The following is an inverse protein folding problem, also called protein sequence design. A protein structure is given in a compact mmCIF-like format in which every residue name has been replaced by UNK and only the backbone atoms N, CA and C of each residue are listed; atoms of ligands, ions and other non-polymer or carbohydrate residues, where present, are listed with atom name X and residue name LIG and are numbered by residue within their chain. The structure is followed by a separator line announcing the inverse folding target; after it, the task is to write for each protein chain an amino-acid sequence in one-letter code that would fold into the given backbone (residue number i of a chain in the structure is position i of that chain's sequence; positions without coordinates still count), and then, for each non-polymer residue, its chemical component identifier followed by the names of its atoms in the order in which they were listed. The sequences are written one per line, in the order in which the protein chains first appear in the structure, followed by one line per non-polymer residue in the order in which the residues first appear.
data_IF_709308423214
#
_entry.id   IF_709308423214
#
_cell.length_a   1.000
_cell.length_b   1.000
_cell.length_c   1.000
_cell.angle_alpha   90.00
_cell.angle_beta   90.00
_cell.angle_gamma   90.00
#
_symmetry.space_group_name_H-M   'P 1'
#
loop_
_entity.id
_entity.type
_entity.pdbx_description
1 polymer ?
#
# COMPACT_ATOMS: atom_id res chain seq x y z
N UNK A 1 1.25 -8.90 0.82
CA UNK A 1 2.83 -8.62 0.59
C UNK A 1 2.47 -7.24 -1.03
N UNK A 2 3.89 -6.72 -1.23
CA UNK A 2 3.95 -6.24 -1.92
C UNK A 2 4.98 -6.95 -3.01
N UNK A 3 5.45 -7.20 -2.63
CA UNK A 3 6.43 -8.44 -3.54
C UNK A 3 6.18 -9.43 -2.97
N UNK A 4 6.26 -10.72 -4.09
CA UNK A 4 5.87 -11.82 -4.50
C UNK A 4 7.60 -12.75 -4.68
N UNK A 5 7.60 -13.81 -4.44
CA UNK A 5 8.37 -14.76 -4.84
C UNK A 5 7.83 -15.75 -4.79
N UNK A 6 8.56 -16.90 -5.45
CA UNK A 6 7.95 -18.47 -5.70
C UNK A 6 8.62 -19.16 -4.83
N UNK A 7 10.03 -19.08 -5.09
CA UNK A 7 10.86 -19.74 -4.13
C UNK A 7 11.94 -19.24 -3.17
N UNK A 8 12.84 -19.57 -2.37
CA UNK A 8 14.07 -18.92 -1.65
C UNK A 8 13.49 -17.87 -0.61
N UNK A 9 12.17 -17.25 -0.27
CA UNK A 9 12.30 -16.34 0.43
C UNK A 9 12.15 -16.35 2.16
N UNK A 10 13.11 -17.75 2.38
CA UNK A 10 13.21 -18.07 3.52
C UNK A 10 12.14 -19.09 4.45
N UNK A 11 12.25 -19.45 5.42
CA UNK A 11 11.06 -20.12 5.96
C UNK A 11 10.89 -20.05 7.59
N UNK A 12 9.82 -20.30 7.87
CA UNK A 12 9.25 -19.76 9.31
C UNK A 12 10.01 -20.61 10.11
N UNK A 13 10.67 -22.19 10.05
CA UNK A 13 11.64 -22.39 10.72
C UNK A 13 12.90 -21.57 11.21
N UNK A 14 13.09 -20.82 10.50
CA UNK A 14 14.29 -20.10 10.80
C UNK A 14 14.36 -18.56 10.98
N UNK A 15 12.92 -18.10 10.89
CA UNK A 15 12.44 -16.81 10.87
C UNK A 15 13.40 -15.57 9.15
N UNK A 16 13.28 -16.45 8.11
CA UNK A 16 13.56 -16.26 6.84
C UNK A 16 15.40 -16.27 6.82
N UNK A 17 15.83 -16.56 7.55
CA UNK A 17 18.02 -16.47 8.08
C UNK A 17 18.21 -17.51 7.01
N UNK A 18 17.29 -18.50 6.12
CA UNK A 18 17.55 -19.59 5.30
C UNK A 18 16.92 -19.16 3.87
N UNK A 19 16.77 -17.53 3.83
CA UNK A 19 16.68 -17.09 2.07
C UNK A 19 17.88 -17.63 1.15
N UNK A 20 17.53 -17.96 -0.11
CA UNK A 20 18.54 -17.95 -0.53
C UNK A 20 19.20 -16.87 -1.01
N UNK A 21 20.56 -17.28 -1.72
CA UNK A 21 21.45 -15.49 -1.81
C UNK A 21 20.84 -15.10 -2.77
N UNK A 22 20.40 -13.21 -2.96
CA UNK A 22 20.13 -12.52 -3.97
C UNK A 22 20.14 -12.93 -5.23
N UNK A 23 21.31 -13.34 -5.61
CA UNK A 23 21.59 -13.82 -6.94
C UNK A 23 20.47 -14.86 -7.77
N UNK A 24 20.19 -15.66 -6.62
CA UNK A 24 18.90 -16.56 -6.83
C UNK A 24 17.76 -17.15 -6.33
N UNK A 25 17.38 -15.22 -5.80
CA UNK A 25 16.26 -15.28 -5.35
C UNK A 25 15.64 -14.11 -5.98
N UNK A 26 14.28 -14.31 -7.01
CA UNK A 26 13.59 -13.77 -7.96
C UNK A 26 12.49 -12.98 -7.23
N UNK A 27 12.13 -11.80 -7.39
CA UNK A 27 10.93 -10.92 -6.70
C UNK A 27 10.17 -10.41 -8.16
N UNK A 28 8.86 -10.31 -8.06
CA UNK A 28 7.88 -9.65 -8.86
C UNK A 28 6.87 -8.55 -7.61
N UNK A 29 6.69 -7.93 -8.54
CA UNK A 29 5.56 -6.68 -8.36
C UNK A 29 4.38 -7.22 -8.16
N UNK A 30 3.88 -7.76 -7.04
CA UNK A 30 2.04 -8.23 -6.44
C UNK A 30 1.19 -6.93 -7.79
N UNK A 31 1.49 -7.00 -8.34
CA UNK A 31 0.24 -5.53 -9.25
C UNK A 31 -0.98 -5.71 -9.05
N UNK A 32 -1.56 -6.63 -8.41
CA UNK A 32 -3.44 -6.51 -8.34
C UNK A 32 -3.26 -5.89 -7.04
N UNK A 33 -2.18 -6.22 -5.67
CA UNK A 33 -2.50 -5.29 -4.59
C UNK A 33 -1.81 -3.89 -5.06
N UNK A 34 -0.24 -3.92 -5.42
CA UNK A 34 0.10 -2.49 -5.85
C UNK A 34 -0.58 -1.60 -6.70
N UNK A 35 -1.28 -1.75 -7.40
CA UNK A 35 -2.01 -0.88 -7.96
C UNK A 35 -3.45 -0.11 -7.87
N UNK A 36 -4.22 -1.29 -6.94
CA UNK A 36 -5.09 -0.92 -6.24
C UNK A 36 -4.90 -0.18 -4.64
N UNK A 37 -3.56 -0.49 -4.18
CA UNK A 37 -2.75 -0.22 -3.40
C UNK A 37 -3.00 1.29 -3.29
N UNK A 38 -1.92 1.68 -4.32
CA UNK A 38 -0.91 2.92 -4.53
C UNK A 38 -1.60 3.52 -6.37
N UNK A 39 -2.73 3.91 -6.47
CA UNK A 39 -3.56 4.14 -7.54
C UNK A 39 -2.30 4.99 -8.30
N UNK A 40 -2.04 4.67 -9.70
CA UNK A 40 -1.50 5.70 -10.41
C UNK A 40 -1.61 7.11 -10.60
N UNK A 41 -2.67 7.68 -10.53
CA UNK A 41 -3.22 9.15 -10.84
C UNK A 41 -2.79 9.74 -9.21
N UNK A 42 -2.50 9.08 -8.39
CA UNK A 42 -1.95 9.26 -7.11
C UNK A 42 -0.34 10.17 -7.58
N UNK A 43 0.21 9.60 -8.20
CA UNK A 43 1.54 9.66 -8.82
C UNK A 43 1.94 11.38 -9.19
N UNK A 44 0.52 11.76 -10.08
CA UNK A 44 1.07 13.17 -10.31
C UNK A 44 0.90 14.36 -9.26
N UNK A 45 0.10 13.83 -7.85
CA UNK A 45 -0.02 14.85 -6.60
C UNK A 45 0.89 14.71 -5.39
N UNK A 46 1.91 13.50 -5.78
CA UNK A 46 2.70 13.57 -4.50
C UNK A 46 3.68 14.13 -4.71
N UNK A 47 4.52 14.89 -3.86
CA UNK A 47 6.01 15.36 -3.94
C UNK A 47 6.99 14.30 -4.09
N UNK A 48 7.89 14.92 -4.79
CA UNK A 48 9.19 13.80 -5.32
C UNK A 48 10.51 14.89 -4.91
N UNK A 49 11.70 13.63 -4.84
CA UNK A 49 12.83 14.50 -4.26
C UNK A 49 13.59 14.56 -5.59
N UNK A 50 14.31 15.50 -5.58
CA UNK A 50 15.23 15.58 -6.93
C UNK A 50 16.49 15.53 -6.34
N UNK A 51 17.25 14.90 -6.97
CA UNK A 51 18.70 14.71 -7.15
C UNK A 51 19.60 14.80 -8.45
N UNK A 52 20.71 16.19 -8.42
CA UNK A 52 21.54 16.38 -9.26
C UNK A 52 20.47 16.78 -10.49
N UNK A 53 19.29 17.14 -10.07
CA UNK A 53 18.38 17.55 -11.32
C UNK A 53 17.10 17.01 -11.77
N UNK A 54 17.32 15.70 -11.23
CA UNK A 54 16.87 13.83 -11.99
C UNK A 54 16.06 14.04 -10.83
N UNK A 55 14.50 13.87 -11.04
CA UNK A 55 13.30 13.50 -10.20
C UNK A 55 14.11 11.85 -9.43
N UNK A 56 13.71 11.38 -8.48
CA UNK A 56 13.99 10.91 -7.53
C UNK A 56 12.75 9.85 -7.35
N UNK A 57 12.61 9.17 -5.89
CA UNK A 57 11.44 8.98 -5.61
C UNK A 57 10.41 9.61 -4.90
N UNK A 58 9.38 9.39 -4.68
CA UNK A 58 8.42 10.13 -3.96
C UNK A 58 8.48 10.78 -2.60
N UNK A 59 9.46 11.90 -1.79
CA UNK A 59 8.63 11.90 -0.37
C UNK A 59 8.30 10.91 0.71
N UNK A 60 6.98 10.64 0.02
CA UNK A 60 6.28 9.47 0.65
C UNK A 60 4.59 9.00 -0.36
N UNK A 61 5.04 7.82 -0.22
CA UNK A 61 4.13 7.40 -1.41
C UNK A 61 2.48 7.23 -0.26
N UNK A 62 1.46 7.51 -0.69
CA UNK A 62 0.04 7.63 -0.52
C UNK A 62 -0.69 6.90 -0.52
N UNK A 63 -0.58 5.73 0.42
CA UNK A 63 -1.24 4.27 -0.38
C UNK A 63 -3.14 4.32 0.50
N UNK A 64 -3.66 4.20 -0.40
CA UNK A 64 -5.64 4.17 -0.23
C UNK A 64 -5.80 4.11 1.21
N UNK A 65 -4.98 3.01 2.12
CA UNK A 65 -5.37 2.76 3.12
C UNK A 65 -3.89 2.96 4.07
N UNK A 66 -3.85 3.04 5.59
CA UNK A 66 -2.76 2.84 6.28
C UNK A 66 -2.00 1.68 6.45
N UNK A 67 -0.93 1.24 5.24
CA UNK A 67 -0.46 0.45 4.72
C UNK A 67 1.05 -0.30 5.88
N UNK A 68 1.11 1.09 6.53
CA UNK A 68 2.45 0.72 7.50
C UNK A 68 1.93 -0.12 9.04
N UNK A 69 0.83 -0.02 8.76
CA UNK A 69 0.30 -0.97 9.78
C UNK A 69 -0.07 -2.54 9.65
N UNK A 70 -0.07 -3.02 8.65
CA UNK A 70 -0.28 -4.29 8.53
C UNK A 70 1.37 -5.08 8.66
N UNK A 71 2.25 -4.19 9.26
CA UNK A 71 4.19 -4.74 8.99
C UNK A 71 4.13 -4.91 10.54
N UNK A 72 5.07 -5.82 10.35
CA UNK A 72 5.99 -5.95 12.04
C UNK A 72 7.17 -4.82 11.26
N UNK A 73 7.69 -4.38 12.47
CA UNK A 73 8.72 -3.45 12.06
C UNK A 73 9.01 -2.92 13.53
N UNK A 74 10.65 -3.36 14.06
CA UNK A 74 11.37 -3.00 14.86
C UNK A 74 12.64 -2.43 14.39
N UNK A 75 12.81 -0.97 15.06
CA UNK A 75 14.06 -0.49 14.50
C UNK A 75 14.89 0.31 15.63
N UNK A 76 15.93 0.21 16.04
CA UNK A 76 16.63 1.01 17.12
C UNK A 76 17.23 2.55 16.50
N UNK A 77 16.52 3.56 16.83
CA UNK A 77 17.23 4.59 16.04
C UNK A 77 18.02 5.75 17.72
N UNK A 78 18.18 6.15 16.70
CA UNK A 78 20.02 7.03 18.05
C UNK A 78 18.49 8.33 19.10
N UNK A 79 18.43 7.68 20.48
CA UNK A 79 17.38 7.93 21.42
C UNK A 79 15.97 7.51 21.46
N UNK A 80 15.94 6.88 20.13
CA UNK A 80 14.50 6.41 19.70
C UNK A 80 14.28 5.06 19.52
N UNK A 81 12.93 4.35 20.09
CA UNK A 81 12.54 3.04 19.85
C UNK A 81 11.27 2.96 19.19
N UNK A 82 11.47 2.04 17.34
CA UNK A 82 10.31 1.84 16.89
C UNK A 82 9.99 0.77 16.81
N UNK A 83 8.82 0.28 17.50
CA UNK A 83 8.09 -1.23 17.64
C UNK A 83 6.77 -1.20 16.99
N UNK A 84 6.97 -1.73 16.01
CA UNK A 84 4.90 -1.72 14.99
C UNK A 84 5.12 -3.36 15.12
N UNK A 85 3.59 -4.06 15.41
CA UNK A 85 2.92 -4.51 15.67
C UNK A 85 2.33 -4.78 14.42
N UNK A 86 1.90 -5.90 13.67
CA UNK A 86 0.64 -5.99 12.30
C UNK A 86 -0.39 -6.00 12.96
N UNK A 87 -1.61 -5.27 12.37
CA UNK A 87 -2.72 -5.29 13.13
C UNK A 87 -3.77 -5.45 12.02
N UNK A 88 -4.61 -5.98 12.43
CA UNK A 88 -5.88 -7.15 11.48
C UNK A 88 -6.18 -6.18 10.16
N UNK A 89 -5.96 -6.76 9.17
CA UNK A 89 -6.28 -5.53 7.92
C UNK A 89 -7.88 -5.51 7.95
N UNK A 90 -8.55 -6.37 8.14
CA UNK A 90 -9.76 -6.25 8.13
C UNK A 90 -10.56 -5.30 8.75
N UNK A 91 -10.17 -4.92 10.41
CA UNK A 91 -10.39 -4.03 11.19
C UNK A 91 -9.97 -2.82 10.69
N UNK A 92 -8.28 -2.22 9.83
CA UNK A 92 -8.21 -1.45 9.38
C UNK A 92 -8.98 -1.23 8.46
N UNK A 93 -9.48 -1.73 8.00
CA UNK A 93 -10.25 -1.42 6.53
C UNK A 93 -11.72 -0.81 6.92
N UNK A 94 -12.35 -1.60 7.75
CA UNK A 94 -13.79 -1.01 8.40
C UNK A 94 -13.52 0.56 9.08
N UNK A 95 -12.52 0.79 9.74
CA UNK A 95 -12.29 1.97 10.85
C UNK A 95 -12.23 3.01 9.73
N UNK A 96 -10.87 2.48 9.01
CA UNK A 96 -11.04 3.93 7.04
C UNK A 96 -12.36 3.88 6.71
N UNK A 97 -12.95 2.96 6.23
CA UNK A 97 -14.36 2.88 5.73
C UNK A 97 -15.31 3.54 6.55
N UNK A 98 -15.10 3.65 7.62
CA UNK A 98 -16.38 4.00 8.48
C UNK A 98 -15.80 5.71 9.19
N UNK A 99 -14.70 6.37 9.04
CA UNK A 99 -14.23 7.46 8.63
C UNK A 99 -14.73 8.07 7.67
N UNK A 100 -13.96 7.56 6.17
CA UNK A 100 -14.51 7.93 4.79
C UNK A 100 -16.13 8.30 4.36
N UNK A 101 -16.91 7.39 4.85
CA UNK A 101 -18.24 7.50 5.49
C UNK A 101 -19.00 8.48 6.48
N UNK A 102 -18.37 9.07 7.25
CA UNK A 102 -18.68 9.93 8.02
C UNK A 102 -18.02 11.62 7.55
N UNK A 103 -17.31 11.31 6.22
CA UNK A 103 -17.01 12.55 5.52
C UNK A 103 -18.77 13.15 5.15
N UNK A 104 -18.72 14.21 5.63
CA UNK A 104 -19.89 15.10 5.12
C UNK A 104 -19.76 15.63 3.80
N UNK A 105 -20.86 15.66 2.90
CA UNK A 105 -21.03 16.08 1.45
C UNK A 105 -20.80 17.83 1.66
N UNK A 106 -20.41 18.63 0.89
CA UNK A 106 -19.60 19.66 0.79
C UNK A 106 -21.45 20.83 1.28
N UNK A 107 -21.01 21.59 1.94
CA UNK A 107 -21.27 22.89 1.62
C UNK A 107 -20.88 24.05 0.21
N UNK A 108 -21.81 24.31 -0.82
CA UNK A 108 -21.80 24.53 -2.13
C UNK A 108 -20.68 25.65 -2.45
N UNK A 109 -19.15 26.16 -1.23
CA UNK A 109 -18.64 26.98 -1.58
C UNK A 109 -17.41 26.29 -2.68
N UNK A 110 -17.35 27.03 -4.11
CA UNK A 110 -16.16 26.82 -4.90
C UNK A 110 -15.02 27.91 -4.40
N UNK A 111 -14.10 26.76 -4.60
CA UNK A 111 -12.74 27.62 -4.56
C UNK A 111 -12.82 28.22 -6.15
N UNK A 112 -11.71 28.62 -6.55
CA UNK A 112 -11.13 29.10 -8.03
C UNK A 112 -11.28 28.15 -9.10
N UNK A 113 -10.97 26.93 -8.86
CA UNK A 113 -11.21 25.61 -9.09
C UNK A 113 -12.61 24.98 -9.48
N UNK A 114 -13.43 25.33 -8.57
CA UNK A 114 -14.47 24.19 -8.33
C UNK A 114 -14.42 22.70 -7.81
N UNK A 115 -13.36 22.87 -6.88
CA UNK A 115 -13.51 21.20 -6.60
C UNK A 115 -13.57 21.37 -4.81
N UNK A 116 -14.29 20.07 -4.57
CA UNK A 116 -13.88 20.10 -2.73
C UNK A 116 -12.77 19.95 -2.42
N UNK A 117 -12.45 21.06 -1.40
CA UNK A 117 -11.48 20.83 -0.47
C UNK A 117 -11.66 20.08 1.01
N UNK A 118 -10.97 19.13 1.17
CA UNK A 118 -11.35 18.04 2.13
C UNK A 118 -10.61 18.85 3.39
N UNK A 119 -11.74 19.61 4.02
CA UNK A 119 -11.42 20.34 5.22
C UNK A 119 -11.70 19.27 6.10
N UNK A 120 -10.97 18.44 6.15
CA UNK A 120 -10.81 17.19 8.04
C UNK A 120 -11.81 17.80 8.93
N UNK A 121 -11.97 19.53 8.69
CA UNK A 121 -12.70 19.65 10.01
C UNK A 121 -14.36 19.17 10.12
N UNK A 122 -14.46 18.41 9.52
CA UNK A 122 -16.00 18.10 8.71
C UNK A 122 -16.42 16.50 9.33
N UNK A 123 -15.68 15.97 9.90
CA UNK A 123 -15.97 14.40 10.39
C UNK A 123 -17.27 14.49 11.39
N UNK A 124 -18.45 14.04 11.02
CA UNK A 124 -19.60 14.05 12.03
C UNK A 124 -19.00 13.67 13.32
N UNK A 125 -19.23 14.36 14.63
CA UNK A 125 -18.59 14.35 16.02
C UNK A 125 -18.84 12.64 16.59
N UNK A 126 -19.17 12.24 15.70
CA UNK A 126 -19.95 10.79 16.45
C UNK A 126 -18.99 9.67 15.68
N UNK A 127 -18.08 9.62 14.97
CA UNK A 127 -17.71 8.30 14.31
C UNK A 127 -16.93 7.87 15.40
N UNK A 128 -17.89 6.55 15.77
CA UNK A 128 -17.08 5.00 16.25
C UNK A 128 -16.12 4.63 15.91
N UNK A 129 -14.82 4.59 16.48
CA UNK A 129 -13.86 4.24 15.77
C UNK A 129 -13.81 3.11 17.04
N UNK A 130 -13.19 1.82 16.71
CA UNK A 130 -12.70 0.56 17.87
C UNK A 130 -11.88 1.21 18.93
N UNK A 131 -11.45 0.97 19.93
CA UNK A 131 -10.90 1.91 20.98
C UNK A 131 -9.70 1.36 20.52
N UNK A 132 -9.27 0.10 20.12
CA UNK A 132 -7.84 -0.42 19.72
C UNK A 132 -8.10 -0.95 18.45
N UNK A 133 -6.92 -1.18 17.57
CA UNK A 133 -6.90 -1.99 16.68
C UNK A 133 -6.56 -3.38 16.61
N UNK A 134 -7.26 -4.42 16.55
CA UNK A 134 -6.88 -5.98 17.12
C UNK A 134 -5.58 -6.07 16.34
N UNK A 135 -4.59 -6.92 16.78
CA UNK A 135 -3.33 -7.52 16.26
C UNK A 135 -3.68 -8.21 15.38
N UNK A 136 -2.84 -8.57 14.14
CA UNK A 136 -2.99 -9.30 13.11
C UNK A 136 -2.87 -11.25 13.41
N UNK A 137 -3.71 -11.92 13.70
CA UNK A 137 -3.78 -13.41 14.10
C UNK A 137 -3.18 -14.20 12.58
N UNK A 138 -3.67 -13.62 11.26
CA UNK A 138 -3.64 -14.18 10.71
C UNK A 138 -1.69 -15.23 9.99
N UNK A 139 -2.51 -16.42 10.29
CA UNK A 139 -1.01 -17.60 10.40
C UNK A 139 -0.47 -17.46 11.72
N UNK A 140 -1.05 -17.09 12.57
CA UNK A 140 -0.55 -17.28 14.09
C UNK A 140 -1.74 -17.67 14.86
N UNK A 141 -1.62 -18.88 15.39
CA UNK A 141 -2.92 -19.33 15.85
C UNK A 141 -2.50 -19.53 17.63
N UNK A 142 -2.04 -18.78 17.89
CA UNK A 142 -1.83 -18.75 19.24
C UNK A 142 -2.40 -17.82 20.07
N UNK A 143 -2.77 -17.01 21.55
CA UNK A 143 -3.56 -16.53 22.82
C UNK A 143 -2.93 -15.43 22.63
N UNK A 144 -3.99 -14.20 22.80
CA UNK A 144 -3.57 -12.54 23.17
C UNK A 144 -3.58 -12.69 24.91
N UNK A 145 -2.89 -12.67 25.58
CA UNK A 145 -3.09 -12.46 27.23
C UNK A 145 -1.88 -10.76 27.39
N UNK A 146 -3.47 -9.98 27.67
CA UNK A 146 -2.82 -8.55 27.55
C UNK A 146 -2.02 -8.16 26.64
N UNK A 147 -0.52 -8.07 27.15
CA UNK A 147 -0.11 -7.79 26.17
C UNK A 147 1.27 -8.38 25.69
N UNK A 148 0.98 -10.24 26.13
CA UNK A 148 1.62 -11.00 25.87
C UNK A 148 0.94 -11.61 24.69
N UNK A 149 1.59 -12.39 23.33
CA UNK A 149 1.26 -13.72 22.10
C UNK A 149 1.84 -15.21 23.59
N UNK A 150 1.33 -15.44 23.22
CA UNK A 150 1.49 -17.17 23.43
C UNK A 150 0.98 -17.99 22.66
N UNK A 151 1.72 -18.75 22.75
CA UNK A 151 2.08 -20.01 21.72
C UNK A 151 1.02 -21.36 21.82
N UNK A 152 0.59 -22.06 20.99
CA UNK A 152 -0.38 -22.90 21.37
C UNK A 152 0.32 -24.41 21.60
N UNK A 153 -0.34 -24.89 22.17
CA UNK A 153 0.57 -26.92 22.64
C UNK A 153 -1.09 -27.55 23.60
N UNK A 154 -0.35 -28.61 22.82
CA UNK A 154 -1.69 -29.99 23.33
C UNK A 154 -0.39 -30.84 24.42
N UNK A 155 -1.19 -31.33 25.39
CA UNK A 155 -0.04 -32.12 26.50
C UNK A 155 -0.85 -33.41 26.32
N UNK A 156 -0.20 -34.41 25.94
CA UNK A 156 -0.62 -35.90 26.11
C UNK A 156 0.58 -37.00 26.89
N UNK A 157 0.11 -37.18 28.51
CA UNK A 157 0.73 -37.44 29.31
C UNK A 157 2.82 -36.74 29.51
N UNK A 158 3.45 -37.43 29.10
CA UNK A 158 4.93 -37.47 29.03
C UNK A 158 5.12 -36.80 27.61
N UNK A 159 4.43 -36.43 26.42
CA UNK A 159 4.46 -36.12 25.13
C UNK A 159 3.66 -34.20 25.33
N UNK A 160 4.31 -33.47 24.71
CA UNK A 160 3.74 -31.95 24.37
C UNK A 160 3.85 -31.51 23.21
N UNK A 161 2.47 -31.76 22.14
CA UNK A 161 3.17 -31.04 20.60
C UNK A 161 2.28 -29.41 20.34
N UNK A 162 3.36 -29.22 20.12
CA UNK A 162 3.52 -27.28 19.78
C UNK A 162 3.18 -27.28 18.38
N UNK A 163 1.92 -26.66 18.27
CA UNK A 163 1.17 -26.25 16.91
C UNK A 163 1.54 -25.06 16.44
N UNK A 164 1.51 -23.71 17.34
CA UNK A 164 2.00 -22.60 17.17
C UNK A 164 2.97 -21.65 18.26
N UNK A 165 4.00 -20.68 17.46
CA UNK A 165 4.33 -20.01 18.44
C UNK A 165 4.39 -18.52 17.84
N UNK A 166 4.80 -18.24 19.67
CA UNK A 166 4.31 -16.46 19.52
C UNK A 166 5.28 -15.74 18.47
N UNK A 167 5.11 -14.62 17.36
CA UNK A 167 5.84 -13.90 16.19
C UNK A 167 7.28 -13.74 16.98
N UNK A 168 7.81 -13.67 16.23
CA UNK A 168 9.65 -13.50 16.37
C UNK A 168 10.09 -14.68 17.33
N UNK A 169 8.96 -15.85 17.92
CA UNK A 169 10.21 -17.25 17.94
C UNK A 169 10.16 -18.44 17.13
N UNK A 170 11.10 -18.18 16.50
CA UNK A 170 11.36 -19.49 15.31
C UNK A 170 11.62 -21.06 15.86
N UNK A 171 11.21 -21.88 15.32
CA UNK A 171 11.50 -22.59 15.99
C UNK A 171 12.82 -23.72 16.18
N UNK A 172 13.60 -23.18 15.76
CA UNK A 172 15.40 -23.47 15.74
C UNK A 172 15.42 -22.30 17.08
N UNK A 173 14.96 -21.39 17.23
CA UNK A 173 15.27 -20.54 18.62
C UNK A 173 14.61 -21.10 19.62
N UNK A 174 13.80 -21.71 19.63
CA UNK A 174 12.97 -22.73 20.59
C UNK A 174 13.67 -23.90 21.16
N UNK A 175 14.10 -24.53 19.81
CA UNK A 175 15.32 -26.08 19.96
C UNK A 175 15.91 -25.68 20.39
N UNK A 176 16.61 -24.50 20.49
CA UNK A 176 18.88 -24.45 20.76
C UNK A 176 18.00 -23.95 21.97
N UNK A 177 16.86 -23.16 22.93
CA UNK A 177 16.44 -22.96 24.08
C UNK A 177 16.28 -24.38 24.56
N UNK A 178 15.85 -24.98 24.08
CA UNK A 178 15.54 -26.46 24.32
C UNK A 178 16.87 -27.08 24.86
N UNK A 179 17.72 -27.20 23.81
CA UNK A 179 18.51 -28.29 23.89
C UNK A 179 19.89 -27.27 24.76
N UNK A 180 20.21 -25.80 25.36
CA UNK A 180 20.92 -25.38 25.28
C UNK A 180 22.16 -25.10 24.16
N UNK A 181 23.35 -24.27 24.72
CA UNK A 181 24.10 -24.45 23.37
C UNK A 181 25.18 -25.46 23.89
N UNK A 182 25.96 -25.59 22.32
CA UNK A 182 26.83 -26.50 22.31
C UNK A 182 28.47 -25.91 22.74
N UNK A 183 29.12 -27.03 23.33
CA UNK A 183 30.68 -26.29 23.25
C UNK A 183 31.40 -25.48 22.54
N UNK A 184 31.01 -25.34 21.31
CA UNK A 184 31.38 -24.32 20.08
C UNK A 184 30.79 -23.15 19.99
N UNK A 185 29.79 -23.52 20.54
CA UNK A 185 28.14 -22.44 20.61
C UNK A 185 28.94 -21.56 22.10
N UNK A 186 29.13 -22.02 23.13
CA UNK A 186 29.10 -21.38 24.37
C UNK A 186 30.58 -20.83 24.16
N UNK A 187 31.79 -21.52 23.41
CA UNK A 187 32.50 -20.65 23.48
C UNK A 187 32.92 -19.56 22.80
N UNK A 188 32.38 -19.35 21.99
CA UNK A 188 31.96 -17.96 20.70
C UNK A 188 31.18 -17.01 21.80
N UNK A 189 29.70 -17.44 22.60
CA UNK A 189 28.71 -16.64 23.32
C UNK A 189 30.42 -15.52 24.19
N UNK A 190 30.70 -16.76 25.00
CA UNK A 190 31.71 -16.14 26.36
C UNK A 190 32.61 -15.70 25.50
N UNK A 191 32.90 -15.52 24.10
CA UNK A 191 34.32 -14.72 23.64
C UNK A 191 33.65 -12.84 23.32
N UNK A 192 32.42 -13.36 23.50
CA UNK A 192 31.63 -12.15 22.88
C UNK A 192 30.53 -11.84 24.12
N UNK A 193 31.33 -11.93 25.31
CA UNK A 193 30.60 -11.25 26.84
C UNK A 193 29.41 -11.52 27.00
N UNK A 194 29.18 -12.81 27.05
CA UNK A 194 27.44 -13.30 26.56
C UNK A 194 27.40 -14.84 27.61
N UNK A 195 26.31 -14.87 28.68
CA UNK A 195 26.49 -15.93 29.31
C UNK A 195 25.69 -17.28 28.41
N UNK A 196 26.47 -18.66 28.56
CA UNK A 196 25.89 -19.29 28.22
C UNK A 196 24.72 -20.01 28.54
N UNK A 197 23.98 -20.39 27.33
CA UNK A 197 22.12 -21.31 27.17
C UNK A 197 22.76 -22.40 28.03
N UNK A 198 21.48 -22.45 29.24
CA UNK A 198 21.67 -23.69 29.57
C UNK A 198 20.23 -24.63 29.19
N UNK A 199 20.26 -25.74 28.87
CA UNK A 199 19.71 -26.51 28.16
C UNK A 199 17.85 -26.92 28.90
N UNK A 200 16.90 -27.49 28.44
CA UNK A 200 16.06 -27.65 29.45
C UNK A 200 15.91 -28.68 29.80
N UNK A 201 16.28 -29.44 31.18
CA UNK A 201 16.43 -30.78 31.40
C UNK A 201 15.35 -31.60 31.79
N UNK A 202 14.03 -30.96 31.71
CA UNK A 202 12.77 -31.86 31.81
C UNK A 202 12.33 -32.18 30.73
N UNK A 203 12.83 -31.94 29.31
CA UNK A 203 12.80 -32.24 28.20
C UNK A 203 13.89 -33.03 27.67
N UNK A 204 13.87 -34.29 27.19
CA UNK A 204 14.45 -35.56 27.51
C UNK A 204 14.71 -35.53 25.55
N UNK A 205 13.43 -35.15 24.95
CA UNK A 205 13.89 -35.47 23.25
C UNK A 205 12.73 -33.79 22.53
N UNK A 206 13.19 -33.59 21.72
CA UNK A 206 12.66 -32.44 20.77
C UNK A 206 13.02 -32.99 19.33
N UNK A 207 11.56 -32.90 18.79
CA UNK A 207 11.42 -33.47 17.48
C UNK A 207 10.98 -32.59 16.54
N UNK A 208 11.24 -31.60 15.51
CA UNK A 208 10.59 -30.75 14.11
C UNK A 208 10.23 -31.24 13.18
N UNK A 209 8.96 -31.12 13.08
CA UNK A 209 7.90 -31.93 12.14
C UNK A 209 7.21 -30.52 11.14
N UNK A 210 7.57 -29.52 11.52
CA UNK A 210 6.91 -28.29 10.73
C UNK A 210 7.06 -28.29 9.61
N UNK A 211 6.30 -27.65 8.41
CA UNK A 211 6.34 -27.67 7.41
C UNK A 211 7.17 -26.39 6.93
N UNK A 212 7.24 -25.23 5.98
CA UNK A 212 7.27 -24.32 5.37
C UNK A 212 6.72 -23.13 6.23
N UNK A 213 5.41 -23.17 6.32
CA UNK A 213 4.52 -22.36 7.03
C UNK A 213 3.50 -22.61 8.66
N UNK A 214 4.13 -23.94 8.42
CA UNK A 214 3.07 -24.30 9.88
C UNK A 214 3.93 -24.92 10.81
N UNK A 215 3.75 -24.99 12.18
CA UNK A 215 4.73 -25.08 13.22
C UNK A 215 3.84 -26.87 13.54
N UNK A 216 5.30 -27.56 13.85
CA UNK A 216 4.66 -29.06 14.41
C UNK A 216 6.03 -29.47 14.80
N UNK A 217 6.42 -29.11 16.12
CA UNK A 217 7.40 -29.58 17.12
C UNK A 217 6.61 -30.70 18.47
N UNK A 218 7.66 -31.75 18.26
CA UNK A 218 7.10 -32.41 19.47
C UNK A 218 8.28 -32.48 20.55
N UNK A 219 7.75 -32.56 21.89
CA UNK A 219 8.79 -32.28 22.69
C UNK A 219 8.21 -33.66 23.93
N UNK A 220 9.37 -34.88 23.68
CA UNK A 220 9.51 -35.89 25.07
C UNK A 220 9.96 -35.45 25.78
N UNK A 221 9.35 -35.56 27.56
CA UNK A 221 9.58 -34.93 28.87
C UNK A 221 10.06 -36.06 29.44
N UNK A 222 10.62 -36.22 30.37
CA UNK A 222 11.13 -36.87 31.53
C UNK A 222 9.80 -37.38 32.65
N UNK A 223 9.70 -38.23 32.93
CA UNK A 223 8.96 -38.85 33.43
C UNK A 223 8.72 -38.07 34.97
N UNK A 224 7.04 -37.84 35.06
CA UNK A 224 6.76 -37.04 36.26
C UNK A 224 7.41 -35.42 36.12
N UNK A 225 7.81 -34.96 35.17
CA UNK A 225 7.71 -33.84 34.56
C UNK A 225 6.71 -32.42 35.35
N UNK A 226 5.49 -32.62 35.19
CA UNK A 226 4.63 -31.90 35.96
C UNK A 226 5.18 -31.43 37.43
N UNK A 227 5.27 -32.38 38.14
CA UNK A 227 5.68 -31.95 39.31
C UNK A 227 7.16 -30.82 39.57
N UNK A 228 8.10 -31.45 38.82
CA UNK A 228 9.56 -30.50 38.70
C UNK A 228 9.40 -29.32 38.18
N UNK A 229 7.72 -28.38 37.41
CA UNK A 229 8.13 -27.31 36.85
C UNK A 229 8.40 -26.60 37.41
N UNK A 230 9.30 -25.43 37.51
CA UNK A 230 9.10 -23.95 38.01
C UNK A 230 7.95 -22.91 38.00
N UNK A 231 7.61 -22.41 39.00
CA UNK A 231 6.57 -22.10 39.10
C UNK A 231 6.95 -20.58 37.79
N UNK A 232 5.67 -20.42 37.29
CA UNK A 232 6.13 -18.99 36.56
C UNK A 232 6.00 -17.90 37.26
N UNK A 233 6.38 -17.27 37.20
CA UNK A 233 7.09 -15.42 37.77
C UNK A 233 5.43 -14.49 37.59
N UNK A 234 4.78 -14.75 37.07
CA UNK A 234 3.74 -14.39 36.66
C UNK A 234 2.41 -15.36 36.16
N UNK A 235 0.59 -14.49 37.25
CA UNK A 235 -0.08 -15.51 36.59
C UNK A 235 -0.34 -15.38 35.19
N UNK A 236 -0.08 -14.77 34.21
CA UNK A 236 -0.54 -14.64 32.72
C UNK A 236 -0.16 -16.37 32.36
N UNK A 237 0.75 -16.39 32.76
CA UNK A 237 1.06 -17.42 32.16
C UNK A 237 0.91 -19.03 32.99
N UNK A 238 0.75 -20.15 32.58
CA UNK A 238 0.94 -21.27 33.31
C UNK A 238 2.64 -21.45 33.59
N UNK A 239 3.04 -22.39 34.40
CA UNK A 239 3.88 -22.71 34.53
C UNK A 239 4.78 -23.45 33.27
N UNK A 240 4.56 -24.65 32.55
CA UNK A 240 4.84 -24.91 31.53
C UNK A 240 4.96 -23.81 30.36
N UNK A 241 3.93 -22.61 30.46
CA UNK A 241 4.52 -21.68 28.85
C UNK A 241 5.64 -20.80 30.09
N UNK A 242 5.73 -20.47 30.74
CA UNK A 242 7.07 -20.00 31.59
C UNK A 242 8.58 -20.49 30.94
N UNK A 243 8.14 -22.12 31.85
CA UNK A 243 9.28 -23.32 31.44
C UNK A 243 9.69 -23.37 30.31
N UNK A 244 8.82 -23.31 28.94
CA UNK A 244 9.36 -23.30 27.38
C UNK A 244 9.78 -22.48 27.26
N UNK A 245 9.26 -21.05 27.30
CA UNK A 245 9.27 -19.51 27.13
C UNK A 245 8.69 -19.53 25.53
N UNK A 246 7.48 -20.38 25.77
CA UNK A 246 6.87 -20.39 24.47
C UNK A 246 5.89 -18.64 24.37
N UNK A 247 6.17 -17.82 24.62
CA UNK A 247 5.48 -16.06 24.49
C UNK A 247 6.24 -15.27 24.82
N UNK A 248 5.84 -14.22 24.04
CA UNK A 248 6.60 -13.12 23.90
C UNK A 248 5.67 -12.11 24.24
N UNK A 249 6.28 -10.46 24.50
CA UNK A 249 5.67 -9.28 24.97
C UNK A 249 5.70 -8.71 23.96
N UNK A 250 4.98 -8.04 23.85
CA UNK A 250 4.39 -6.68 22.60
C UNK A 250 4.16 -5.86 22.99
N UNK A 251 5.75 -5.27 23.01
CA UNK A 251 5.43 -3.86 23.49
C UNK A 251 5.69 -2.75 22.23
N UNK A 252 4.27 -2.32 22.15
CA UNK A 252 4.22 -1.24 21.17
C UNK A 252 5.13 -0.02 21.31
N UNK A 253 5.99 0.36 20.84
CA UNK A 253 6.79 1.78 20.64
C UNK A 253 6.38 2.42 19.32
N UNK A 254 5.47 3.08 19.56
CA UNK A 254 5.01 3.93 17.97
C UNK A 254 5.31 5.12 17.76
N UNK A 255 6.76 4.90 17.48
CA UNK A 255 7.32 5.84 17.18
C UNK A 255 7.68 6.35 15.68
N UNK A 256 6.84 7.19 14.83
CA UNK A 256 7.15 7.78 13.78
C UNK A 256 8.05 9.03 13.18
N UNK A 257 8.59 9.12 12.14
CA UNK A 257 8.74 10.34 11.68
C UNK A 257 7.44 11.14 10.60
N UNK A 258 7.03 12.01 10.45
CA UNK A 258 5.80 12.92 9.96
C UNK A 258 6.38 13.17 8.63
N UNK A 259 5.70 13.73 7.77
CA UNK A 259 6.44 14.29 6.28
C UNK A 259 6.63 15.69 6.50
N UNK A 260 6.32 16.12 7.77
CA UNK A 260 7.30 17.64 8.01
C UNK A 260 8.85 17.30 9.13
N UNK A 261 9.31 16.40 8.74
CA UNK A 261 10.39 15.64 9.38
C UNK A 261 10.46 15.63 10.73
N UNK A 262 9.56 15.54 11.50
CA UNK A 262 9.00 15.85 13.20
C UNK A 262 8.93 14.29 13.52
N UNK A 263 9.40 14.41 14.62
CA UNK A 263 9.26 12.92 15.51
C UNK A 263 8.00 12.80 16.37
N UNK A 264 7.19 12.07 15.96
CA UNK A 264 5.99 11.66 16.70
C UNK A 264 5.31 10.48 17.59
N UNK A 265 5.45 10.14 18.60
CA UNK A 265 4.79 8.94 19.61
C UNK A 265 3.71 9.06 19.55
N UNK A 266 2.91 7.98 19.15
CA UNK A 266 1.57 7.99 18.88
C UNK A 266 1.41 7.16 19.95
N UNK A 267 -0.02 6.86 21.32
CA UNK A 267 -0.60 5.95 22.24
C UNK A 267 -0.94 4.96 21.67
N UNK A 268 -1.45 4.79 20.56
CA UNK A 268 -2.71 3.78 19.87
C UNK A 268 -2.40 3.88 18.55
N UNK A 269 -2.40 2.38 17.86
CA UNK A 269 -2.69 2.73 16.66
C UNK A 269 -3.94 3.70 16.04
N UNK A 270 -4.74 3.66 16.82
CA UNK A 270 -6.14 4.18 15.78
C UNK A 270 -5.84 5.85 15.74
N UNK A 271 -4.76 6.03 16.67
CA UNK A 271 -4.32 7.96 16.44
C UNK A 271 -3.29 7.46 14.78
N UNK A 272 -2.85 6.65 14.48
CA UNK A 272 -2.52 6.98 13.51
C UNK A 272 -3.29 6.75 12.40
N UNK A 273 -4.00 5.90 12.22
CA UNK A 273 -5.22 5.84 11.64
C UNK A 273 -5.99 7.24 11.27
N UNK A 274 -6.06 8.04 12.08
CA UNK A 274 -6.67 9.71 12.18
C UNK A 274 -5.51 10.82 11.90
N UNK A 275 -4.28 10.42 12.38
CA UNK A 275 -3.33 11.06 11.81
C UNK A 275 -2.90 11.09 10.26
N UNK A 276 -3.36 9.78 9.63
CA UNK A 276 -2.99 9.42 8.65
C UNK A 276 -4.30 9.76 7.12
N UNK A 277 -5.41 9.83 8.20
CA UNK A 277 -6.47 10.42 7.24
C UNK A 277 -6.99 11.49 6.80
N UNK A 278 -5.91 12.22 7.78
CA UNK A 278 -6.11 13.68 6.82
C UNK A 278 -5.31 14.39 5.65
N UNK A 279 -4.14 13.91 5.42
CA UNK A 279 -3.22 13.61 4.59
C UNK A 279 -3.51 13.10 3.30
N UNK A 280 -4.18 11.86 3.40
CA UNK A 280 -4.91 11.08 2.45
C UNK A 280 -5.85 11.44 1.66
N UNK A 281 -6.93 12.29 2.67
CA UNK A 281 -8.07 12.65 1.76
C UNK A 281 -7.54 14.31 0.95
N UNK A 282 -6.56 14.67 1.64
CA UNK A 282 -5.95 15.72 0.79
C UNK A 282 -5.16 15.28 -0.47
N UNK A 283 -4.70 13.90 -0.50
CA UNK A 283 -4.35 13.23 -2.13
C UNK A 283 -5.40 13.07 -3.13
N UNK A 284 -6.71 12.85 -2.46
CA UNK A 284 -7.36 12.92 -3.24
C UNK A 284 -8.07 13.98 -3.93
N UNK A 285 -8.21 15.29 -2.92
CA UNK A 285 -8.81 16.25 -3.51
C UNK A 285 -7.79 16.80 -4.86
N UNK A 286 -6.38 16.53 -4.21
CA UNK A 286 -5.59 16.94 -5.17
C UNK A 286 -5.63 16.23 -6.65
N UNK A 287 -5.72 14.93 -6.68
CA UNK A 287 -6.13 14.08 -7.54
C UNK A 287 -7.27 14.37 -8.49
N UNK A 288 -8.72 14.98 -7.79
CA UNK A 288 -9.38 15.11 -8.73
C UNK A 288 -9.51 16.32 -9.34
N UNK A 289 -9.01 17.72 -8.50
CA UNK A 289 -8.99 18.51 -8.69
C UNK A 289 -7.76 18.89 -10.13
N UNK A 290 -6.69 17.89 -10.14
CA UNK A 290 -5.91 17.42 -10.92
C UNK A 290 -6.70 16.92 -12.59
N UNK A 291 -7.47 16.34 -12.24
CA UNK A 291 -8.61 15.54 -13.29
C UNK A 291 -9.35 16.93 -14.24
N UNK A 292 -9.87 17.13 -12.85
CA UNK A 292 -11.24 18.84 -13.22
C UNK A 292 -10.48 19.53 -14.00
N UNK A 293 -9.47 19.98 -13.62
CA UNK A 293 -8.66 21.49 -14.28
C UNK A 293 -7.86 20.37 -15.92
N UNK A 294 -7.81 19.35 -15.91
CA UNK A 294 -6.67 18.83 -17.19
C UNK A 294 -8.56 18.82 -17.86
N UNK A 295 -9.27 18.08 -17.52
CA UNK A 295 -10.74 18.03 -18.38
C UNK A 295 -11.34 19.07 -19.22
N UNK A 296 -11.10 20.32 -17.92
CA UNK A 296 -11.69 21.97 -18.18
C UNK A 296 -10.56 21.91 -19.46
N UNK A 297 -9.42 22.00 -19.68
CA UNK A 297 -9.04 22.26 -20.65
C UNK A 297 -8.92 21.58 -21.71
N UNK A 298 -9.42 20.19 -21.90
CA UNK A 298 -9.68 19.36 -22.83
C UNK A 298 -10.83 20.27 -23.39
N UNK A 299 -11.87 20.22 -22.96
CA UNK A 299 -13.31 20.69 -23.15
C UNK A 299 -12.96 22.24 -24.33
N UNK A 300 -11.63 22.97 -24.31
CA UNK A 300 -11.50 24.12 -24.52
C UNK A 300 -10.97 24.00 -25.74
N UNK A 301 -10.12 23.01 -25.52
CA UNK A 301 -9.05 22.62 -26.77
C UNK A 301 -10.43 21.99 -28.19
N UNK A 302 -11.32 20.69 -27.53
CA UNK A 302 -12.22 20.32 -28.04
C UNK A 302 -13.07 21.21 -28.73
N UNK A 303 -13.42 21.78 -28.07
CA UNK A 303 -14.69 23.12 -28.92
C UNK A 303 -14.31 23.91 -29.45
N UNK A 304 -12.92 24.54 -29.40
CA UNK A 304 -11.88 24.92 -30.54
C UNK A 304 -11.56 24.02 -31.56
N UNK A 305 -11.35 23.25 -31.66
CA UNK A 305 -11.44 21.88 -32.94
C UNK A 305 -12.29 22.23 -33.55
N UNK A 306 -14.02 21.42 -32.79
CA UNK A 306 -15.23 21.18 -33.55
C UNK A 306 -15.42 22.61 -33.97
N UNK A 307 -15.03 23.84 -33.74
CA UNK A 307 -15.45 24.92 -34.48
C UNK A 307 -14.63 25.31 -35.94
N UNK A 308 -13.33 25.19 -35.68
CA UNK A 308 -12.34 24.93 -36.88
C UNK A 308 -12.64 24.07 -37.98
N UNK A 309 -12.82 22.41 -37.69
CA UNK A 309 -13.53 21.88 -38.32
C UNK A 309 -14.48 22.18 -39.12
N UNK A 310 -15.88 23.11 -38.76
CA UNK A 310 -16.89 23.37 -39.21
C UNK A 310 -16.75 24.54 -40.26
N UNK A 311 -15.69 25.37 -39.85
CA UNK A 311 -15.36 26.40 -40.39
C UNK A 311 -14.21 26.61 -41.32
N UNK A 312 -13.52 25.12 -41.59
CA UNK A 312 -12.39 25.03 -42.59
C UNK A 312 -12.36 25.42 -43.42
N UNK A 313 -13.60 24.65 -44.28
CA UNK A 313 -14.05 24.81 -45.96
C UNK A 313 -14.65 25.89 -46.07
N UNK A 314 -15.62 26.61 -45.39
CA UNK A 314 -16.29 27.47 -45.86
C UNK A 314 -15.96 28.91 -45.04
N UNK A 315 -15.32 29.25 -44.57
CA UNK A 315 -15.11 31.10 -44.04
C UNK A 315 -13.68 30.81 -43.30
N UNK A 316 -12.64 29.71 -43.35
CA UNK A 316 -11.39 29.95 -42.81
C UNK A 316 -10.38 30.42 -43.74
N UNK A 317 -11.06 29.56 -44.94
CA UNK A 317 -9.94 29.75 -46.47
C UNK A 317 -8.54 29.53 -46.56
N UNK A 318 -8.19 28.70 -45.89
CA UNK A 318 -6.72 28.25 -45.21
C UNK A 318 -5.75 28.11 -45.92
N UNK A 319 -6.50 27.52 -47.12
CA UNK A 319 -5.34 26.70 -47.81
C UNK A 319 -5.57 27.54 -49.22
N UNK A 320 -4.86 28.65 -48.77
CA UNK A 320 -3.99 29.51 -50.47
C UNK A 320 -2.64 29.34 -50.37
N UNK A 321 -2.21 29.38 -51.55
CA UNK A 321 -1.18 29.64 -52.33
C UNK A 321 -0.48 30.75 -51.43
N UNK A 322 0.47 30.86 -51.00
CA UNK A 322 1.82 31.77 -50.25
C UNK A 322 1.26 32.29 -48.82
N UNK A 323 -0.05 31.73 -48.23
CA UNK A 323 -0.38 31.80 -46.68
C UNK A 323 0.70 31.77 -45.88
N UNK A 324 1.04 32.88 -44.87
CA UNK A 324 1.96 32.87 -44.14
C UNK A 324 1.32 32.61 -42.22
N UNK A 325 2.32 31.95 -41.35
CA UNK A 325 1.58 31.57 -40.18
C UNK A 325 1.14 32.79 -39.93
N UNK A 326 1.63 33.57 -40.00
CA UNK A 326 1.33 35.08 -39.42
C UNK A 326 -0.33 35.50 -39.99
N UNK A 327 -0.34 35.27 -41.30
CA UNK A 327 -1.32 35.68 -41.77
C UNK A 327 -2.98 34.52 -41.13
N UNK A 328 -2.35 33.10 -41.13
CA UNK A 328 -3.41 32.33 -40.43
C UNK A 328 -3.92 32.29 -39.05
N UNK A 329 -2.70 32.67 -37.96
CA UNK A 329 -3.07 33.05 -37.03
C UNK A 329 -4.21 34.57 -37.00
N UNK A 330 -3.53 35.33 -37.65
CA UNK A 330 -4.79 36.49 -37.37
C UNK A 330 -6.07 36.16 -37.73
N UNK A 331 -6.43 35.52 -38.58
CA UNK A 331 -8.08 35.11 -39.33
C UNK A 331 -7.98 33.66 -38.43
N UNK A 332 -7.75 33.54 -37.47
CA UNK A 332 -7.71 32.36 -36.38
C UNK A 332 -7.88 33.32 -35.29
N UNK A 333 -7.17 34.81 -35.11
CA UNK A 333 -7.64 35.65 -34.00
C UNK A 333 -8.88 36.25 -34.15
N UNK A 334 -8.96 36.86 -35.22
CA UNK A 334 -9.99 37.37 -35.71
C UNK A 334 -11.49 36.77 -36.06
N UNK A 335 -11.53 35.00 -35.58
CA UNK A 335 -12.58 34.31 -35.08
C UNK A 335 -13.01 34.06 -34.14
N UNK A 336 -12.36 34.27 -33.08
CA UNK A 336 -11.70 34.14 -31.57
C UNK A 336 -11.61 32.53 -31.33
N UNK A 337 -10.44 31.95 -31.85
CA UNK A 337 -9.74 30.70 -31.50
C UNK A 337 -9.11 31.22 -30.42
N UNK A 338 -8.63 30.20 -29.81
CA UNK A 338 -7.39 30.37 -28.38
C UNK A 338 -6.50 30.03 -28.67
N UNK A 339 -5.17 30.40 -28.93
CA UNK A 339 -4.22 30.20 -28.23
C UNK A 339 -3.89 29.62 -27.33
N UNK A 340 -3.17 28.12 -27.30
CA UNK A 340 -3.04 27.10 -26.32
C UNK A 340 -1.72 26.31 -26.67
N UNK A 341 -0.83 26.06 -25.56
CA UNK A 341 -0.42 25.24 -25.14
C UNK A 341 -0.69 23.65 -24.97
N UNK A 342 -0.89 22.63 -25.68
CA UNK A 342 -1.55 21.11 -25.63
C UNK A 342 -0.48 20.60 -25.22
N UNK A 343 0.76 20.97 -24.54
CA UNK A 343 1.61 19.78 -24.64
C UNK A 343 1.15 19.75 -22.87
N UNK A 344 1.16 20.52 -22.12
CA UNK A 344 0.90 20.80 -20.55
C UNK A 344 -0.20 19.13 -20.22
N UNK A 345 -1.74 19.45 -21.39
CA UNK A 345 -3.08 19.18 -21.55
C UNK A 345 -2.08 17.39 -21.94
N UNK A 346 -1.97 17.30 -23.31
CA UNK A 346 -1.11 15.54 -23.57
C UNK A 346 -0.41 15.22 -22.66
N UNK A 347 0.21 15.60 -22.67
CA UNK A 347 1.35 14.83 -21.63
C UNK A 347 1.57 15.53 -20.20
N UNK A 348 0.27 15.06 -19.46
CA UNK A 348 -0.12 15.31 -18.02
C UNK A 348 0.87 15.00 -17.02
N UNK A 349 2.04 14.41 -17.16
CA UNK A 349 2.64 13.59 -15.88
C UNK A 349 3.26 14.52 -15.22
N UNK A 350 3.88 15.59 -15.50
CA UNK A 350 4.54 16.79 -14.78
C UNK A 350 3.63 17.93 -14.56
N UNK A 351 2.46 18.40 -14.80
CA UNK A 351 1.88 19.41 -14.48
C UNK A 351 1.84 19.71 -13.32
N UNK A 352 1.65 20.89 -12.83
CA UNK A 352 1.53 21.62 -11.29
C UNK A 352 0.42 22.74 -11.38
N UNK A 353 -0.21 22.12 -11.17
CA UNK A 353 -2.40 22.74 -10.98
C UNK A 353 -2.21 23.82 -10.86
N UNK A 354 -1.61 24.75 -10.02
CA UNK A 354 -1.32 26.13 -9.72
C UNK A 354 -1.13 26.99 -11.17
N UNK A 355 -0.34 26.23 -11.72
CA UNK A 355 0.70 26.88 -13.00
C UNK A 355 0.16 26.91 -14.40
N UNK A 356 -1.09 26.03 -14.13
CA UNK A 356 -1.57 25.09 -15.15
C UNK A 356 -2.31 26.00 -16.34
N UNK A 357 -2.94 27.15 -15.27
CA UNK A 357 -3.47 28.21 -16.24
C UNK A 357 -2.57 29.14 -17.15
N UNK A 358 -1.05 29.39 -16.40
CA UNK A 358 -0.34 29.91 -17.11
C UNK A 358 0.66 29.67 -18.20
N UNK A 359 0.65 28.15 -18.24
CA UNK A 359 1.17 26.91 -18.99
C UNK A 359 0.37 27.59 -20.11
N UNK A 360 -0.77 26.55 -20.24
CA UNK A 360 -1.77 26.62 -21.21
C UNK A 360 -2.14 27.60 -22.07
N UNK A 361 -2.61 29.12 -20.90
CA UNK A 361 -3.07 30.41 -21.98
C UNK A 361 -2.16 31.25 -22.06
N UNK A 362 -1.25 31.54 -21.36
CA UNK A 362 -0.24 32.47 -21.17
C UNK A 362 1.02 32.25 -21.47
N UNK A 363 1.53 31.64 -21.67
CA UNK A 363 2.88 30.65 -21.70
C UNK A 363 3.82 31.36 -23.04
N UNK A 364 4.84 31.46 -23.44
CA UNK A 364 5.57 31.60 -24.51
C UNK A 364 5.43 30.56 -25.42
N UNK A 365 5.11 29.61 -25.23
CA UNK A 365 4.67 28.06 -26.43
C UNK A 365 3.21 28.27 -26.74
N UNK A 366 2.26 29.66 -26.62
CA UNK A 366 0.96 29.38 -26.89
C UNK A 366 0.60 29.67 -28.59
N UNK A 367 0.02 29.05 -29.18
CA UNK A 367 0.15 28.35 -30.83
C UNK A 367 -1.31 28.14 -31.22
N UNK A 368 -1.57 28.26 -32.24
CA UNK A 368 -2.94 27.54 -33.27
C UNK A 368 -2.27 25.92 -33.87
N UNK A 369 -0.95 25.85 -32.93
CA UNK A 369 -0.74 24.91 -34.24
C UNK A 369 -1.27 23.26 -33.43
N UNK A 370 -1.82 23.14 -32.60
CA UNK A 370 -3.07 22.04 -32.21
C UNK A 370 -4.55 22.31 -33.02
N UNK A 371 -4.99 23.44 -33.78
CA UNK A 371 -5.38 23.34 -35.26
C UNK A 371 -4.86 23.23 -36.95
N UNK A 372 -4.15 24.37 -36.43
CA UNK A 372 -3.61 24.34 -38.04
C UNK A 372 -2.48 23.07 -38.16
N UNK A 373 -2.23 22.23 -36.86
CA UNK A 373 -1.40 20.65 -37.22
C UNK A 373 -2.68 19.95 -38.09
N UNK A 374 -3.62 20.23 -37.82
CA UNK A 374 -4.47 19.12 -38.36
C UNK A 374 -4.57 18.56 -40.08
N UNK A 375 -4.74 17.65 -40.41
CA UNK A 375 -4.49 17.35 -41.62
C UNK A 375 -5.49 17.83 -42.27
N UNK A 376 -5.52 17.72 -43.63
CA UNK A 376 -6.76 17.97 -44.16
C UNK A 376 -7.53 17.43 -44.44
N UNK A 377 -7.28 15.87 -44.69
CA UNK A 377 -7.86 14.61 -44.92
C UNK A 377 -8.47 14.30 -43.34
N UNK A 378 -8.58 15.14 -42.06
CA UNK A 378 -8.98 15.04 -41.19
C UNK A 378 -9.99 16.49 -40.54
N UNK A 379 -10.65 17.20 -41.44
CA UNK A 379 -11.50 18.14 -41.36
C UNK A 379 -12.81 18.16 -41.95
N UNK A 380 -13.13 17.02 -41.84
CA UNK A 380 -14.14 16.51 -42.54
C UNK A 380 -15.51 16.04 -41.18
N UNK A 381 -16.75 15.77 -41.86
CA UNK A 381 -17.65 15.97 -40.73
C UNK A 381 -17.69 14.96 -39.89
N UNK A 382 -17.33 13.67 -40.55
CA UNK A 382 -17.13 12.18 -39.55
C UNK A 382 -15.70 12.41 -38.09
N UNK A 383 -14.64 13.27 -38.67
CA UNK A 383 -13.86 13.50 -37.64
C UNK A 383 -14.35 14.46 -36.37
N UNK A 384 -15.70 15.40 -36.78
CA UNK A 384 -16.28 16.06 -36.41
C UNK A 384 -17.11 15.48 -35.23
N UNK A 385 -17.67 14.74 -35.86
CA UNK A 385 -18.29 13.88 -34.61
C UNK A 385 -17.59 13.13 -33.53
N UNK A 386 -16.76 12.51 -34.07
CA UNK A 386 -15.61 11.94 -32.82
C UNK A 386 -15.11 12.94 -31.99
N UNK A 387 -14.96 14.21 -32.14
CA UNK A 387 -14.52 15.11 -31.14
C UNK A 387 -15.97 15.52 -30.22
N UNK A 388 -17.49 15.67 -31.00
CA UNK A 388 -17.89 15.84 -30.36
C UNK A 388 -18.47 14.93 -29.43
N UNK A 389 -18.43 13.27 -29.61
CA UNK A 389 -18.48 12.14 -28.79
C UNK A 389 -17.98 12.53 -27.59
N UNK A 390 -16.29 12.53 -28.09
CA UNK A 390 -15.62 12.93 -26.88
C UNK A 390 -15.55 14.27 -25.60
N UNK A 391 -15.88 15.14 -26.52
CA UNK A 391 -16.26 16.41 -25.60
C UNK A 391 -17.97 15.88 -24.78
N UNK A 392 -18.86 15.52 -25.07
CA UNK A 392 -19.67 15.19 -24.33
C UNK A 392 -19.41 14.25 -23.24
N UNK A 393 -18.36 13.44 -23.25
CA UNK A 393 -18.03 12.36 -22.19
C UNK A 393 -17.26 13.24 -21.10
N UNK A 394 -16.45 14.25 -22.04
CA UNK A 394 -15.47 14.88 -20.94
C UNK A 394 -16.75 16.07 -20.26
N UNK A 395 -17.56 16.81 -20.33
CA UNK A 395 -18.40 17.51 -20.23
C UNK A 395 -19.39 16.95 -19.08
N UNK A 396 -19.75 15.61 -19.24
CA UNK A 396 -20.15 14.00 -18.71
C UNK A 396 -19.28 14.21 -17.35
N UNK A 397 -18.30 13.97 -17.60
CA UNK A 397 -17.15 13.63 -16.23
C UNK A 397 -16.92 14.93 -15.37
N UNK A 398 -16.98 16.16 -16.18
CA UNK A 398 -16.89 17.27 -15.09
C UNK A 398 -18.29 17.33 -14.18
N UNK A 399 -19.18 17.67 -14.61
CA UNK A 399 -20.42 17.48 -14.32
C UNK A 399 -20.43 16.33 -13.15
N UNK A 400 -19.68 15.25 -13.17
CA UNK A 400 -19.65 13.60 -12.32
C UNK A 400 -18.62 14.56 -10.89
N UNK A 401 -17.41 15.12 -11.57
CA UNK A 401 -16.61 15.60 -10.80
C UNK A 401 -17.12 17.08 -9.80
N UNK A 402 -18.23 17.65 -9.88
CA UNK A 402 -18.22 18.78 -9.19
C UNK A 402 -19.64 18.06 -8.26
N UNK A 403 -19.80 16.83 -7.86
CA UNK A 403 -20.86 16.21 -7.26
C UNK A 403 -20.31 16.51 -5.17
N UNK A 404 -21.18 16.61 -5.00
CA UNK A 404 -20.70 16.54 -3.59
C UNK A 404 -20.03 15.57 -2.75
N UNK A 405 -20.42 14.10 -3.48
CA UNK A 405 -19.85 13.29 -2.87
C UNK A 405 -18.69 12.31 -3.75
N UNK A 406 -18.25 12.60 -4.96
CA UNK A 406 -17.74 12.25 -5.57
C UNK A 406 -16.54 11.74 -5.12
N UNK A 407 -15.59 12.37 -4.41
CA UNK A 407 -14.20 11.74 -3.85
C UNK A 407 -14.38 10.88 -2.59
N UNK A 408 -15.54 11.31 -2.10
CA UNK A 408 -15.71 10.00 -0.78
C UNK A 408 -16.25 8.47 -1.35
N UNK A 409 -16.97 8.75 -2.46
CA UNK A 409 -17.72 7.57 -3.30
C UNK A 409 -16.48 6.05 -3.74
N UNK A 410 -15.60 7.63 -4.66
CA UNK A 410 -14.67 7.08 -5.39
C UNK A 410 -13.37 6.29 -4.51
N UNK A 411 -13.28 7.06 -3.00
CA UNK A 411 -12.81 6.34 -2.22
C UNK A 411 -13.03 4.89 -1.61
N UNK A 412 -14.21 5.30 -1.22
CA UNK A 412 -15.10 3.86 -0.95
C UNK A 412 -15.05 2.90 -2.03
N UNK A 413 -15.44 3.22 -2.64
CA UNK A 413 -14.87 2.68 -4.13
C UNK A 413 -13.61 1.42 -4.03
N UNK A 414 -12.44 2.40 -3.95
CA UNK A 414 -11.39 1.90 -4.16
C UNK A 414 -10.83 0.82 -2.67
N UNK A 415 -11.59 1.53 -1.61
CA UNK A 415 -11.51 0.45 -0.58
C UNK A 415 -11.96 -0.90 -1.03
N UNK A 416 -12.99 -0.92 -1.18
CA UNK A 416 -14.03 -2.57 -1.79
C UNK A 416 -13.28 -2.63 -2.31
N UNK A 417 -12.69 -2.44 -3.87
CA UNK A 417 -12.40 -2.92 -4.93
C UNK A 417 -11.03 -3.89 -3.84
N UNK A 418 -9.99 -3.27 -3.27
CA UNK A 418 -8.91 -3.61 -2.45
C UNK A 418 -9.16 -4.52 -1.53
N UNK A 419 -10.50 -4.43 -0.85
CA UNK A 419 -10.99 -5.32 0.10
C UNK A 419 -11.14 -6.47 -0.20
N UNK A 420 -11.78 -7.03 -1.71
CA UNK A 420 -11.96 -8.08 -2.21
C UNK A 420 -10.65 -8.60 -3.07
N UNK A 421 -9.83 -8.31 -2.89
CA UNK A 421 -8.37 -8.57 -3.47
C UNK A 421 -7.19 -8.86 -2.08
N UNK A 422 -7.90 -8.29 -0.61
CA UNK A 422 -7.30 -8.80 0.43
C UNK A 422 -8.03 -10.13 0.81
N UNK A 423 -9.44 -10.65 0.71
CA UNK A 423 -10.39 -11.68 0.59
C UNK A 423 -9.79 -12.77 -0.07
N UNK A 424 -9.67 -12.58 -1.42
CA UNK A 424 -8.83 -12.81 -2.18
C UNK A 424 -7.56 -14.17 -2.12
N UNK A 425 -6.61 -13.14 -1.79
CA UNK A 425 -5.31 -12.98 -1.24
C UNK A 425 -5.31 -13.56 -0.13
N UNK A 426 -6.35 -13.77 1.12
CA UNK A 426 -6.11 -14.58 2.08
C UNK A 426 -6.74 -15.65 2.11
N UNK A 427 -7.60 -16.19 1.03
CA UNK A 427 -7.51 -17.56 0.52
C UNK A 427 -6.69 -18.32 -0.29
N UNK A 428 -6.10 -17.17 -1.45
CA UNK A 428 -4.90 -18.08 -1.95
C UNK A 428 -3.39 -18.02 -1.85
N UNK A 429 -3.37 -17.22 -0.56
CA UNK A 429 -2.04 -17.44 -0.04
C UNK A 429 -1.31 -16.15 -0.92
N UNK A 430 -1.94 -15.27 -1.57
CA UNK A 430 -1.87 -14.27 -2.01
C UNK A 430 -1.03 -14.77 -3.27
N UNK A 431 -1.08 -15.76 -3.95
CA UNK A 431 -0.85 -16.52 -5.58
C UNK A 431 -1.96 -16.24 -5.90
N UNK A 432 -2.25 -14.93 -6.47
CA UNK A 432 -3.33 -14.74 -7.80
C UNK A 432 -2.96 -16.21 -8.87
N UNK A 433 -4.40 -16.31 -9.54
CA UNK A 433 -4.48 -16.85 -10.69
C UNK A 433 -3.29 -16.84 -11.92
N UNK A 434 -3.20 -15.52 -12.34
CA UNK A 434 -1.89 -15.00 -12.96
C UNK A 434 -0.40 -15.32 -12.73
N UNK A 435 -0.46 -15.85 -11.16
CA UNK A 435 1.10 -16.68 -10.97
C UNK A 435 1.03 -17.89 -12.12
N UNK A 436 0.19 -18.55 -12.65
CA UNK A 436 0.01 -19.66 -13.08
C UNK A 436 0.36 -19.64 -14.84
N UNK A 437 0.98 -18.43 -15.82
CA UNK A 437 1.54 -19.10 -16.93
C UNK A 437 2.52 -20.32 -16.74
N UNK A 438 1.63 -21.71 -16.73
CA UNK A 438 2.14 -23.11 -16.85
C UNK A 438 3.44 -23.10 -16.86
N UNK A 439 3.86 -23.95 -15.29
CA UNK A 439 5.12 -24.73 -15.74
C UNK A 439 5.16 -24.99 -14.08
N UNK A 440 4.84 -24.59 -12.77
CA UNK A 440 5.03 -24.88 -12.05
C UNK A 440 4.11 -25.52 -10.53
N UNK A 441 2.92 -25.72 -10.82
CA UNK A 441 2.04 -26.56 -10.05
C UNK A 441 2.22 -27.82 -9.68
N UNK A 442 3.67 -28.31 -10.05
CA UNK A 442 3.89 -29.66 -9.71
C UNK A 442 4.40 -30.24 -8.33
N UNK A 443 4.99 -29.19 -7.44
CA UNK A 443 5.82 -28.88 -6.19
C UNK A 443 5.05 -28.92 -5.30
N UNK A 444 4.17 -28.51 -5.01
CA UNK A 444 3.28 -28.98 -3.64
C UNK A 444 2.13 -29.61 -2.86
N UNK A 445 2.09 -30.27 -4.00
CA UNK A 445 0.87 -31.72 -3.79
C UNK A 445 1.96 -32.97 -4.10
N UNK A 446 2.36 -33.63 -2.97
CA UNK A 446 2.99 -35.03 -2.50
C UNK A 446 4.25 -35.32 -3.07
N UNK A 447 4.64 -34.71 -1.80
CA UNK A 447 6.62 -35.44 -1.82
C UNK A 447 6.48 -36.83 -1.89
N UNK A 448 6.36 -37.74 -2.36
CA UNK A 448 6.47 -39.65 -2.09
C UNK A 448 7.83 -39.55 -2.60
N UNK A 449 8.39 -39.59 -1.73
CA UNK A 449 10.29 -40.44 -1.78
C UNK A 449 10.32 -41.40 -2.40
N UNK A 450 10.47 -41.18 -3.95
CA UNK A 450 11.06 -42.35 -4.79
C UNK A 450 11.84 -43.06 -3.57
N UNK A 451 12.27 -43.75 -2.85
CA UNK A 451 14.03 -44.86 -2.46
C UNK A 451 14.39 -45.36 -3.86
N UNK A 452 15.35 -44.87 -4.03
CA UNK A 452 16.45 -45.96 -4.62
C UNK A 452 17.65 -45.97 -3.77
#
# INVERSE_FOLDING_TARGET
PLLISNEGIGSFRKGGKDVGASRYVHFRLNKRVCDLLFPDADTHVIQYVFTEGVQCEPVMFMPILPWGLWQYYSVPATGWKSSFYPRDIKATIDAVKSLVSAIKPKPVEFDQWGIPTFRTGGLNNNVRLPVELPPSMHKFHGEMRENYYVGTFSVNGDTIHITALPPGLWNSTLLRNIRGDTEQEAKKRIAKGKEVRIGKPLVKEAEDRSGFENVDITLIMVKGWEKQLPPSSNELFSDLEYYLGIYVQMDNQLTTILPDDSVHVFKTYIDIVKKWFGPRGETYTRRFRREYALLKYRVIMLDNIIRYIALFHSELNLIRRGMTAEQADTILSSKGFIKMDIRPIKNAREVDIPTLDEQVLRGPDISYNYLTGIPVNKTHESNQRKHQEKLQKYKKRIAELEGSTVCRDAWLHEICAFEAIVDEGLRTDWFFEDFDNAKNRRVIKGGKRRVK
#
